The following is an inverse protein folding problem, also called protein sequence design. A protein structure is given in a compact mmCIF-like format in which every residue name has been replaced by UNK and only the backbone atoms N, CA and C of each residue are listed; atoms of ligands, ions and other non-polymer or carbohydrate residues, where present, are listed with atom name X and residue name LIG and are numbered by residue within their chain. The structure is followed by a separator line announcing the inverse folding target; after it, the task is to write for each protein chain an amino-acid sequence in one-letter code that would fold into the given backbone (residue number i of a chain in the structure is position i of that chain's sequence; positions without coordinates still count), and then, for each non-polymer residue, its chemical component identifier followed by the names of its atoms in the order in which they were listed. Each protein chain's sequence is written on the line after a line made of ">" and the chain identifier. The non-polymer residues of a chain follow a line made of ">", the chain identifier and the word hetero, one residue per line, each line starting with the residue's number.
data_IF_491369081665
#
_entry.id   IF_491369081665
#
_cell.length_a   1.000
_cell.length_b   1.000
_cell.length_c   1.000
_cell.angle_alpha   90.00
_cell.angle_beta   90.00
_cell.angle_gamma   90.00
#
_symmetry.space_group_name_H-M   'P 1'
#
loop_
_entity.id
_entity.type
_entity.pdbx_description
1 polymer ?
#
# COMPACT_ATOMS: atom_id res chain seq x y z
N UNK A 1 -13.49 -2.52 15.50
CA UNK A 1 -13.09 -1.30 14.80
C UNK A 1 -13.48 -0.91 13.12
N UNK A 2 -13.67 0.42 12.93
CA UNK A 2 -14.36 0.89 11.38
C UNK A 2 -14.24 0.57 10.48
N UNK A 3 -14.69 1.16 9.30
CA UNK A 3 -14.69 0.63 7.82
C UNK A 3 -13.50 1.60 7.21
N UNK A 4 -13.23 2.74 8.21
CA UNK A 4 -12.72 3.91 7.90
C UNK A 4 -11.36 3.34 8.25
N UNK A 5 -11.37 2.51 9.00
CA UNK A 5 -9.56 2.17 9.45
C UNK A 5 -9.08 1.29 9.06
N UNK A 6 -10.09 0.53 8.49
CA UNK A 6 -9.63 -0.51 7.45
C UNK A 6 -9.09 -0.11 6.01
N UNK A 7 -9.73 0.95 5.77
CA UNK A 7 -9.03 1.74 4.22
C UNK A 7 -8.18 2.41 4.76
N UNK A 8 -8.12 2.74 5.93
CA UNK A 8 -6.86 4.01 6.08
C UNK A 8 -5.56 2.86 5.92
N UNK A 9 -5.54 1.67 6.86
CA UNK A 9 -4.86 0.39 7.12
C UNK A 9 -4.03 0.11 5.58
N UNK A 10 -4.99 -0.24 4.55
CA UNK A 10 -4.87 -0.96 3.21
C UNK A 10 -4.19 0.35 2.62
N UNK A 11 -4.28 1.23 2.96
CA UNK A 11 -3.65 2.84 2.38
C UNK A 11 -2.65 2.66 2.66
N UNK A 12 -1.93 2.95 3.77
CA UNK A 12 -0.79 2.72 4.52
C UNK A 12 0.00 1.78 3.90
N UNK A 13 -0.42 0.48 4.19
CA UNK A 13 0.29 -0.64 3.74
C UNK A 13 0.72 -0.98 2.57
N UNK A 14 -0.12 -0.54 1.25
CA UNK A 14 0.11 -0.61 0.04
C UNK A 14 1.14 1.00 -0.25
N UNK A 15 0.99 1.63 0.32
CA UNK A 15 2.05 2.76 0.19
C UNK A 15 3.46 2.25 0.18
N UNK A 16 3.26 1.84 2.12
CA UNK A 16 4.73 1.32 2.12
C UNK A 16 5.35 0.40 1.42
N UNK A 17 3.99 -0.68 0.96
CA UNK A 17 4.84 -2.17 -0.15
C UNK A 17 5.30 -1.25 -1.17
N UNK A 18 5.17 -0.32 -1.77
CA UNK A 18 5.15 -0.17 -3.32
C UNK A 18 6.09 0.90 -2.67
N UNK A 19 5.91 1.69 -2.17
CA UNK A 19 7.43 2.55 -2.29
C UNK A 19 8.46 1.93 -1.49
N UNK A 20 8.11 0.68 -1.19
CA UNK A 20 10.05 -0.50 -0.78
C UNK A 20 10.15 -0.63 -2.25
N UNK A 21 9.24 -1.09 -3.07
CA UNK A 21 9.80 -0.81 -4.56
C UNK A 21 10.45 -0.24 -5.07
N UNK A 22 9.84 1.23 -4.75
CA UNK A 22 10.61 2.43 -5.67
C UNK A 22 12.38 2.79 -4.92
N UNK A 23 11.98 2.42 -3.31
CA UNK A 23 13.78 2.28 -2.71
C UNK A 23 14.52 1.89 -3.29
N UNK A 24 15.60 2.51 -3.30
CA UNK A 24 17.21 1.69 -3.86
C UNK A 24 18.11 1.33 -2.21
N UNK A 25 18.45 0.24 -2.25
CA UNK A 25 19.03 -0.02 -1.22
C UNK A 25 18.29 -2.02 -0.10
N UNK A 26 19.30 -2.21 0.37
CA UNK A 26 18.46 -3.03 1.55
C UNK A 26 17.21 -2.95 2.44
N UNK A 27 17.09 -1.86 2.52
CA UNK A 27 15.95 -1.63 2.98
C UNK A 27 14.76 -1.20 2.27
N UNK A 28 14.97 -1.60 0.91
CA UNK A 28 13.84 -1.91 -0.03
C UNK A 28 13.38 -3.21 0.80
N UNK A 29 13.72 -4.05 0.44
CA UNK A 29 13.20 -6.07 1.03
C UNK A 29 12.27 -5.59 2.42
N UNK A 30 12.95 -4.86 3.40
CA UNK A 30 12.40 -4.55 4.67
C UNK A 30 10.88 -3.74 4.60
N UNK A 31 11.10 -2.80 3.99
CA UNK A 31 10.15 -1.86 3.61
C UNK A 31 8.75 -2.39 3.10
N UNK A 32 9.29 -3.16 2.10
CA UNK A 32 8.42 -4.46 1.45
C UNK A 32 7.79 -5.10 2.56
N UNK A 33 8.23 -6.18 3.09
CA UNK A 33 7.95 -6.71 3.88
C UNK A 33 6.93 -6.56 4.67
N UNK A 34 7.51 -5.17 5.48
CA UNK A 34 6.52 -4.68 6.16
C UNK A 34 5.18 -3.99 6.06
N UNK A 35 4.89 -3.90 4.48
CA UNK A 35 4.06 -3.29 3.91
C UNK A 35 2.96 -3.89 3.42
N UNK A 36 4.04 -5.48 3.44
CA UNK A 36 2.99 -6.77 2.85
C UNK A 36 2.61 -7.03 3.76
N UNK A 37 3.12 -7.27 5.17
CA UNK A 37 2.77 -8.28 6.49
C UNK A 37 1.16 -6.91 6.92
N UNK A 38 1.66 -6.04 6.74
CA UNK A 38 0.46 -5.10 7.22
C UNK A 38 -1.03 -4.87 6.60
N UNK A 39 -0.70 -4.84 5.05
CA UNK A 39 -2.13 -5.53 4.33
C UNK A 39 -2.48 -6.70 4.63
N UNK A 40 -1.63 -8.10 4.67
CA UNK A 40 -2.12 -9.19 5.07
C UNK A 40 -2.80 -8.88 6.83
N UNK A 41 -2.24 -8.67 7.36
CA UNK A 41 -2.85 -8.20 9.09
C UNK A 41 -4.40 -7.65 8.98
N UNK A 42 -4.21 -6.45 7.86
CA UNK A 42 -5.49 -5.00 7.85
C UNK A 42 -6.80 -6.14 7.25
N UNK A 43 -5.98 -7.37 6.02
CA UNK A 43 -6.84 -8.34 5.44
C UNK A 43 -7.64 -9.25 6.45
N UNK A 44 -7.02 -10.14 7.30
CA UNK A 44 -7.24 -11.02 8.39
C UNK A 44 -7.95 -10.28 9.47
N UNK A 45 -7.46 -9.16 10.03
CA UNK A 45 -8.74 -8.47 10.79
C UNK A 45 -9.92 -7.98 10.12
N UNK A 46 -10.34 -7.84 9.01
CA UNK A 46 -11.00 -6.85 8.20
C UNK A 46 -12.26 -8.09 8.37
N UNK A 47 -12.08 -9.48 7.68
CA UNK A 47 -13.29 -10.53 8.05
C UNK A 47 -13.25 -10.76 9.47
N UNK A 48 -12.52 -10.71 10.14
CA UNK A 48 -12.66 -11.19 12.09
C UNK A 48 -13.92 -9.93 12.68
N UNK A 49 -13.40 -8.60 12.04
CA UNK A 49 -14.02 -7.78 13.40
C UNK A 49 -14.84 -6.75 12.44
N UNK A 50 -15.24 -6.66 11.03
CA UNK A 50 -15.49 -6.00 10.05
C UNK A 50 -17.14 -6.92 9.81
N UNK A 51 -17.01 -7.71 9.16
CA UNK A 51 -17.49 -8.78 8.84
C UNK A 51 -17.15 -9.20 7.15
N UNK A 52 -17.57 -9.93 6.56
CA UNK A 52 -17.22 -10.57 5.41
C UNK A 52 -18.04 -9.84 4.21
N UNK A 53 -19.23 -8.90 4.33
CA UNK A 53 -19.21 -8.35 3.47
C UNK A 53 -18.92 -6.55 3.30
N UNK A 54 -18.14 -6.35 4.66
CA UNK A 54 -17.82 -5.13 4.60
C UNK A 54 -15.70 -5.43 4.37
N UNK A 55 -15.55 -6.20 4.32
CA UNK A 55 -14.08 -6.91 4.03
C UNK A 55 -14.21 -6.63 2.59
N UNK A 56 -15.02 -7.54 1.45
CA UNK A 56 -15.36 -7.03 0.14
C UNK A 56 -15.24 -6.28 -0.28
N UNK A 57 -15.91 -5.38 0.40
CA UNK A 57 -16.35 -4.23 -0.59
C UNK A 57 -15.36 -3.51 0.07
N UNK A 58 -14.04 -3.19 1.16
CA UNK A 58 -13.02 -3.29 1.64
C UNK A 58 -12.38 -3.08 0.13
N UNK A 59 -11.72 -4.59 -0.16
CA UNK A 59 -10.96 -5.11 -1.26
C UNK A 59 -11.18 -4.37 -2.15
N UNK A 60 -12.83 -4.12 -2.72
CA UNK A 60 -12.93 -3.19 -3.80
C UNK A 60 -12.70 -1.96 -3.91
N UNK A 61 -12.86 -1.18 -2.88
CA UNK A 61 -11.61 -0.19 -2.65
C UNK A 61 -10.52 0.25 -2.80
N UNK A 62 -9.87 -0.81 -2.13
CA UNK A 62 -8.57 -1.19 -2.39
C UNK A 62 -8.15 -1.14 -3.44
N UNK A 63 -8.94 -2.00 -4.79
CA UNK A 63 -8.31 -2.19 -5.76
C UNK A 63 -8.47 -1.24 -6.61
N UNK A 64 -10.00 -0.53 -6.66
CA UNK A 64 -10.06 0.44 -7.39
C UNK A 64 -10.04 1.28 -7.21
N UNK A 65 -9.65 2.30 -6.43
CA UNK A 65 -9.26 3.75 -5.15
C UNK A 65 -7.61 3.93 -4.85
N UNK A 66 -7.52 2.88 -3.75
CA UNK A 66 -6.22 2.89 -3.38
C UNK A 66 -5.46 2.44 -4.62
N UNK A 67 -5.49 1.51 -4.92
CA UNK A 67 -3.94 1.33 -5.87
C UNK A 67 -3.77 2.35 -7.05
N UNK A 68 -4.55 2.71 -7.97
CA UNK A 68 -4.01 3.84 -8.65
C UNK A 68 -4.00 4.97 -8.12
N UNK A 69 -4.55 5.46 -7.08
CA UNK A 69 -4.34 6.97 -5.98
C UNK A 69 -2.71 6.66 -5.80
N UNK A 70 -2.14 5.69 -4.97
CA UNK A 70 -0.95 5.37 -4.54
C UNK A 70 0.00 5.04 -5.76
N UNK A 71 -0.34 4.18 -7.12
CA UNK A 71 0.39 4.13 -8.00
C UNK A 71 0.83 5.49 -8.99
N UNK A 72 -0.13 6.85 -8.80
CA UNK A 72 -0.20 7.80 -9.27
C UNK A 72 0.79 8.42 -8.52
N UNK A 73 0.60 8.68 -6.76
CA UNK A 73 1.87 8.98 -6.10
C UNK A 73 3.25 8.71 -6.34
N UNK A 74 3.21 7.47 -6.09
CA UNK A 74 4.90 6.98 -6.29
C UNK A 74 5.33 6.79 -7.67
N UNK A 75 4.71 6.88 -8.58
CA UNK A 75 4.97 7.56 -10.14
C UNK A 75 5.67 8.49 -10.28
N UNK A 76 5.20 10.01 -9.45
CA UNK A 76 5.66 10.94 -9.15
C UNK A 76 7.00 11.19 -8.44
N UNK A 77 7.03 10.49 -7.11
CA UNK A 77 8.02 10.32 -6.26
C UNK A 77 9.31 9.51 -7.13
N UNK A 78 8.83 8.70 -7.78
CA UNK A 78 10.03 7.66 -8.50
C UNK A 78 10.81 8.53 -9.63
N UNK A 79 9.87 9.04 -10.23
CA UNK A 79 10.06 10.07 -10.98
C UNK A 79 11.40 11.51 -10.53
N UNK A 80 10.90 11.58 -9.21
CA UNK A 80 11.95 12.76 -8.79
C UNK A 80 12.86 12.18 -8.07
N UNK A 81 12.70 10.70 -7.39
CA UNK A 81 13.83 10.05 -6.92
C UNK A 81 15.21 9.25 -8.33
N UNK A 82 14.63 9.77 -9.13
CA UNK A 82 15.29 8.92 -10.54
C UNK A 82 16.05 10.23 -11.62
N UNK A 83 15.48 11.44 -10.70
CA UNK A 83 16.33 12.55 -11.46
C UNK A 83 17.29 12.57 -12.12
N UNK A 84 18.29 12.39 -10.68
CA UNK A 84 19.77 12.71 -11.15
C UNK A 84 20.46 11.23 -11.74
N UNK A 85 19.90 10.36 -12.39
CA UNK A 85 19.95 8.84 -13.01
C UNK A 85 19.88 8.82 -14.20
N UNK A 86 18.83 9.91 -14.99
CA UNK A 86 18.89 9.89 -16.32
C UNK A 86 19.57 10.61 -17.12
N UNK A 87 20.62 11.20 -16.81
CA UNK A 87 21.95 12.20 -17.27
C UNK A 87 22.87 11.20 -17.51
N UNK A 88 22.82 9.60 -17.77
CA UNK A 88 24.21 9.02 -17.92
C UNK A 88 23.80 8.86 -19.77
#
# INVERSE_FOLDING_TARGET
>A
MSFAFVCAGWFVGYFLLRFGMVSRGNMCQVIQFIGGLLCTAVLISSFFFVGWLKALLGLAVFSFVITPIVEIIIGRIGAAINIPYQKV
#
